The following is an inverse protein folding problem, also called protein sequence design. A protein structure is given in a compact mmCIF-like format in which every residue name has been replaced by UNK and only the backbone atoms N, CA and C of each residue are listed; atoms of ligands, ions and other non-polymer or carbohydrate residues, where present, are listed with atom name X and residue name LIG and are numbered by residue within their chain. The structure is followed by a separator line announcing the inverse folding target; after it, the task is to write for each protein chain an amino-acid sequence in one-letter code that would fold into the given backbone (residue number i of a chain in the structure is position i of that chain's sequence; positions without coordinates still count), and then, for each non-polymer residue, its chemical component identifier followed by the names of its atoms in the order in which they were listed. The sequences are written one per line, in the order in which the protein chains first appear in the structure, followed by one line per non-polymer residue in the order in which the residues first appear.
data_IF_671603751728
#
_entry.id   IF_671603751728
#
_cell.length_a   1.000
_cell.length_b   1.000
_cell.length_c   1.000
_cell.angle_alpha   90.00
_cell.angle_beta   90.00
_cell.angle_gamma   90.00
#
_symmetry.space_group_name_H-M   'P 1'
#
loop_
_entity.id
_entity.type
_entity.pdbx_description
1 polymer ?
#
# COMPACT_ATOMS: atom_id res chain seq x y z
N UNK A 1 -6.03 12.97 -14.69
CA UNK A 1 -6.22 12.13 -13.52
C UNK A 1 -4.82 10.86 -12.91
N UNK A 2 -4.27 10.78 -11.43
CA UNK A 2 -3.48 9.90 -11.31
C UNK A 2 -4.41 8.68 -11.12
N UNK A 3 -3.71 7.69 -11.55
CA UNK A 3 -4.04 6.24 -11.43
C UNK A 3 -3.86 5.94 -9.84
N UNK A 4 -5.00 5.37 -9.05
CA UNK A 4 -4.84 5.02 -7.85
C UNK A 4 -3.58 4.10 -7.39
N UNK A 5 -3.09 3.58 -8.52
CA UNK A 5 -1.70 2.71 -8.14
C UNK A 5 -0.61 3.80 -7.97
N UNK A 6 -0.37 4.79 -9.08
CA UNK A 6 0.74 6.19 -8.89
C UNK A 6 -0.15 6.75 -7.40
N UNK A 7 -0.71 7.19 -7.18
CA UNK A 7 -1.08 7.84 -5.61
C UNK A 7 -0.53 7.30 -4.70
N UNK A 8 -0.53 5.84 -4.37
CA UNK A 8 -0.24 4.67 -3.71
C UNK A 8 1.41 5.05 -3.51
N UNK A 9 2.29 4.83 -4.86
CA UNK A 9 3.23 4.79 -4.48
C UNK A 9 4.14 6.18 -4.34
N UNK A 10 3.44 7.35 -4.74
CA UNK A 10 3.92 8.39 -4.22
C UNK A 10 3.83 8.73 -2.59
N UNK A 11 2.47 7.84 -1.54
CA UNK A 11 2.43 8.10 -0.72
C UNK A 11 3.07 7.00 0.04
N UNK A 12 3.55 5.92 -0.03
CA UNK A 12 4.68 5.17 0.70
C UNK A 12 5.96 6.22 0.41
N UNK A 13 6.66 6.70 -0.68
CA UNK A 13 7.99 7.96 -0.81
C UNK A 13 7.55 8.79 0.36
N UNK A 14 6.40 9.23 0.05
CA UNK A 14 6.41 10.30 1.24
C UNK A 14 6.51 10.06 2.64
N UNK A 15 6.14 9.16 3.10
CA UNK A 15 5.56 7.98 4.41
C UNK A 15 7.03 7.68 5.06
N UNK A 16 8.22 8.17 4.45
CA UNK A 16 9.54 7.74 4.59
C UNK A 16 10.27 8.25 5.90
N UNK A 17 10.03 9.25 6.73
CA UNK A 17 10.81 9.39 7.98
C UNK A 17 10.25 8.78 9.28
N UNK A 18 8.64 8.64 9.63
CA UNK A 18 8.11 8.43 10.42
C UNK A 18 7.61 7.13 11.13
N UNK A 19 8.05 5.82 10.30
CA UNK A 19 7.80 4.49 11.37
C UNK A 19 6.79 4.38 11.25
N UNK A 20 5.67 5.38 10.24
CA UNK A 20 3.86 5.52 10.41
C UNK A 20 3.68 4.34 9.13
N UNK A 21 2.67 3.60 9.15
CA UNK A 21 2.08 2.76 8.39
C UNK A 21 1.26 3.49 7.58
N UNK A 22 1.18 3.10 5.98
CA UNK A 22 0.56 3.75 5.48
C UNK A 22 -0.76 3.10 5.43
N UNK A 23 -2.10 3.50 5.25
CA UNK A 23 -3.53 3.16 5.51
C UNK A 23 -3.90 3.29 3.95
N UNK A 24 -4.24 2.59 3.09
CA UNK A 24 -4.99 2.76 2.11
C UNK A 24 -6.45 1.81 1.81
N UNK A 25 -7.20 2.37 1.32
CA UNK A 25 -8.87 2.39 0.99
C UNK A 25 -9.17 2.41 -0.59
N UNK A 26 -9.45 0.56 -1.28
CA UNK A 26 -9.31 0.72 -2.50
C UNK A 26 -10.51 -0.70 -2.82
N UNK A 27 -11.28 -0.35 -3.85
CA UNK A 27 -12.49 -1.10 -4.16
C UNK A 27 -11.85 -2.40 -5.16
N UNK A 28 -10.89 -2.32 -5.46
CA UNK A 28 -10.43 -3.31 -6.36
C UNK A 28 -9.20 -4.17 -6.23
N UNK A 29 -8.43 -5.15 -6.04
CA UNK A 29 -7.27 -5.50 -5.65
C UNK A 29 -6.49 -4.95 -6.33
N UNK A 30 -4.72 -4.29 -5.80
CA UNK A 30 -3.89 -3.67 -6.79
C UNK A 30 -2.91 -5.21 -6.78
N UNK A 31 -3.32 -6.08 -7.56
CA UNK A 31 -2.19 -7.17 -8.40
C UNK A 31 -0.61 -6.79 -8.31
N UNK A 32 -0.75 -5.28 -9.45
CA UNK A 32 0.98 -5.06 -9.27
C UNK A 32 1.64 -4.28 -8.06
N UNK A 33 0.80 -3.83 -7.10
CA UNK A 33 1.31 -3.51 -5.66
C UNK A 33 1.94 -4.21 -5.39
N UNK A 34 1.75 -5.46 -5.21
CA UNK A 34 2.17 -6.81 -4.20
C UNK A 34 3.85 -6.45 -3.94
N UNK A 35 4.08 -7.04 -6.02
CA UNK A 35 4.90 -7.28 -6.48
C UNK A 35 5.94 -5.77 -6.41
N UNK A 36 5.87 -4.63 -6.38
CA UNK A 36 6.18 -3.76 -6.35
C UNK A 36 6.72 -3.63 -4.56
N UNK A 37 5.74 -3.82 -3.65
CA UNK A 37 5.98 -3.30 -2.05
C UNK A 37 7.21 -4.53 -1.39
N UNK A 38 7.35 -5.50 -2.17
CA UNK A 38 8.04 -6.42 -2.00
C UNK A 38 9.46 -6.41 -2.65
N UNK A 39 9.68 -5.79 -3.78
CA UNK A 39 10.91 -5.71 -3.90
C UNK A 39 11.35 -4.33 -3.37
N UNK A 40 10.88 -3.09 -2.76
CA UNK A 40 10.81 -1.89 -2.19
C UNK A 40 11.09 -1.86 -0.74
N UNK A 41 11.20 -2.94 -0.25
CA UNK A 41 11.47 -3.09 1.08
C UNK A 41 10.48 -3.22 2.42
N UNK A 42 8.92 -2.96 1.26
CA UNK A 42 7.79 -2.79 2.41
C UNK A 42 7.19 -4.44 2.80
N UNK A 43 6.51 -4.48 3.93
CA UNK A 43 5.87 -5.74 3.82
C UNK A 43 3.94 -4.74 4.04
N UNK A 44 3.06 -5.97 3.84
CA UNK A 44 1.70 -5.15 3.64
C UNK A 44 0.94 -6.20 4.63
N UNK A 45 -0.44 -5.54 4.84
CA UNK A 45 -1.51 -6.86 5.87
C UNK A 45 -2.83 -6.19 4.63
N UNK A 46 -3.42 -7.32 4.13
CA UNK A 46 -4.49 -6.73 3.27
C UNK A 46 -5.53 -7.23 4.46
N UNK A 47 -6.50 -6.47 4.62
CA UNK A 47 -8.40 -6.86 5.56
C UNK A 47 -8.94 -6.50 3.79
N UNK A 48 -9.96 -7.57 3.56
CA UNK A 48 -11.03 -7.45 2.98
C UNK A 48 -12.11 -7.03 3.81
N UNK A 49 -12.86 -5.93 3.89
CA UNK A 49 -14.17 -5.53 4.70
C UNK A 49 -15.55 -5.78 4.03
N UNK A 50 -15.27 -5.92 2.60
CA UNK A 50 -16.35 -5.99 2.01
C UNK A 50 -15.83 -7.05 0.47
N UNK A 51 -17.14 -7.43 -0.02
CA UNK A 51 -17.34 -7.20 -1.71
C UNK A 51 -16.28 -6.56 -2.55
N UNK A 52 -15.83 -5.13 -2.48
CA UNK A 52 -16.16 -4.52 -3.18
C UNK A 52 -14.95 -3.11 -2.11
N UNK A 53 -14.48 -4.11 -1.10
CA UNK A 53 -13.82 -3.00 -0.09
C UNK A 53 -12.81 -3.43 0.33
N UNK A 54 -11.39 -3.52 -0.22
CA UNK A 54 -9.99 -3.88 0.86
C UNK A 54 -9.07 -2.34 1.81
N UNK A 55 -8.77 -3.18 2.59
CA UNK A 55 -8.13 -2.39 3.44
C UNK A 55 -6.39 -2.40 3.71
N UNK A 56 -5.57 -1.60 2.93
CA UNK A 56 -4.22 -2.28 3.40
C UNK A 56 -3.54 -1.46 4.04
N UNK A 57 -2.94 -2.36 4.75
CA UNK A 57 -1.66 -1.55 5.87
C UNK A 57 -0.65 -2.11 5.14
N UNK A 58 0.32 -0.70 4.89
CA UNK A 58 1.69 -0.57 4.37
C UNK A 58 2.88 -0.03 5.04
N UNK A 59 3.50 -1.28 5.54
CA UNK A 59 4.64 -0.44 6.58
C UNK A 59 6.11 -1.32 5.87
N UNK A 60 7.53 -0.58 5.92
CA UNK A 60 8.82 -0.85 5.99
C UNK A 60 8.94 -2.10 6.63
N UNK A 61 9.90 -2.72 5.82
CA UNK A 61 10.53 -4.03 6.35
C UNK A 61 11.73 -3.55 7.56
N UNK A 62 12.08 -4.08 8.43
CA UNK A 62 13.05 -3.87 9.40
C UNK A 62 14.28 -3.88 8.21
N UNK A 63 15.34 -3.48 8.09
CA UNK A 63 16.74 -3.84 7.62
C UNK A 63 17.59 -4.47 8.45
#
# INVERSE_FOLDING_TARGET
MREPFDRILAATDESCPSARALEVLIHREPLPLWEWLAEHGFGHRTVQESSEQFRIFIHHLPS
#
